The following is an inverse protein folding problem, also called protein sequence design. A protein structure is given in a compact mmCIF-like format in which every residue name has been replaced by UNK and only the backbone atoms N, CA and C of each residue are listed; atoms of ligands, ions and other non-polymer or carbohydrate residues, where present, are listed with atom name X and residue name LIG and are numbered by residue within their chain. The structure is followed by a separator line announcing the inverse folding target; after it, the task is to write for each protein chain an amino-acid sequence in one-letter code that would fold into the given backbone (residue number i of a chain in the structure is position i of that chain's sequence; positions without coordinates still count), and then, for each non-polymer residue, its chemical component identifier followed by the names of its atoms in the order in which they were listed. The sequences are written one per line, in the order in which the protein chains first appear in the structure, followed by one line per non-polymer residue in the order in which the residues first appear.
data_IF_730657549193
#
_entry.id   IF_730657549193
#
_cell.length_a   1.000
_cell.length_b   1.000
_cell.length_c   1.000
_cell.angle_alpha   90.00
_cell.angle_beta   90.00
_cell.angle_gamma   90.00
#
_symmetry.space_group_name_H-M   'P 1'
#
loop_
_entity.id
_entity.type
_entity.pdbx_description
1 polymer ?
#
# COMPACT_ATOMS: atom_id res chain seq x y z
N UNK A 1 17.81 16.42 9.06
CA UNK A 1 17.19 15.51 8.05
C UNK A 1 18.16 15.95 6.88
N UNK A 2 18.52 16.79 6.12
CA UNK A 2 19.11 17.10 5.35
C UNK A 2 20.65 16.71 5.18
N UNK A 3 21.65 16.53 6.26
CA UNK A 3 23.33 16.29 6.70
C UNK A 3 23.31 14.84 6.35
N UNK A 4 22.00 14.02 6.63
CA UNK A 4 22.13 12.20 6.20
C UNK A 4 21.92 12.02 4.95
N UNK A 5 21.20 12.84 4.24
CA UNK A 5 21.70 12.21 2.51
C UNK A 5 22.65 12.87 2.44
N UNK A 6 23.21 13.91 2.37
CA UNK A 6 24.68 14.58 2.19
C UNK A 6 25.93 13.23 2.74
N UNK A 7 25.59 12.98 4.15
CA UNK A 7 26.44 11.82 4.42
C UNK A 7 26.30 10.30 4.06
N UNK A 8 25.17 9.96 3.87
CA UNK A 8 24.74 8.57 3.65
C UNK A 8 24.72 8.46 2.12
N UNK A 9 24.24 9.69 1.44
CA UNK A 9 23.87 9.13 -0.24
C UNK A 9 24.26 10.29 -1.21
N UNK A 10 25.21 11.11 -0.79
CA UNK A 10 25.76 12.18 -1.35
C UNK A 10 24.87 12.98 -2.27
N UNK A 11 23.81 13.39 -1.46
CA UNK A 11 22.47 14.24 -2.18
C UNK A 11 22.09 15.12 -1.11
N UNK A 12 21.85 16.12 -1.59
CA UNK A 12 21.19 17.86 -1.02
C UNK A 12 19.67 17.19 -1.21
N UNK A 13 18.95 17.48 0.51
CA UNK A 13 17.65 17.61 0.03
C UNK A 13 17.28 18.68 0.05
N UNK A 14 16.54 19.45 -1.48
CA UNK A 14 16.56 20.34 -1.53
C UNK A 14 14.46 20.68 -1.04
N UNK A 15 13.92 20.03 -0.92
CA UNK A 15 12.27 20.06 -0.86
C UNK A 15 11.70 18.36 -0.05
N UNK A 16 10.94 18.06 0.54
CA UNK A 16 10.07 17.04 0.82
C UNK A 16 8.69 17.33 0.60
N UNK A 17 7.86 16.55 -0.95
CA UNK A 17 6.75 17.30 -1.00
C UNK A 17 5.78 16.34 -0.14
N UNK A 18 4.59 16.09 0.68
CA UNK A 18 3.44 15.45 0.76
C UNK A 18 2.65 15.81 0.26
N UNK A 19 1.23 15.35 -0.41
CA UNK A 19 -0.02 15.23 -1.09
C UNK A 19 -0.94 15.07 0.19
N UNK A 20 -0.37 14.45 1.56
CA UNK A 20 -1.76 13.94 2.41
C UNK A 20 -2.25 12.57 1.83
N UNK A 21 -1.84 11.89 0.78
CA UNK A 21 -2.60 10.41 -0.12
C UNK A 21 -2.36 9.44 1.06
N UNK A 22 -3.07 8.88 1.39
CA UNK A 22 -3.51 7.94 2.32
C UNK A 22 -2.70 6.78 1.68
N UNK A 23 -2.33 5.61 1.78
CA UNK A 23 -2.09 4.41 1.56
C UNK A 23 -3.18 3.37 1.52
N UNK A 24 -3.10 2.65 0.45
CA UNK A 24 -4.24 2.01 0.63
C UNK A 24 -4.25 0.35 0.41
N UNK A 25 -5.18 -0.46 0.24
CA UNK A 25 -4.85 -2.15 -0.18
C UNK A 25 -5.99 -1.70 -1.19
N UNK A 26 -5.71 -1.95 -2.53
CA UNK A 26 -6.62 -2.40 -3.78
C UNK A 26 -6.76 -3.75 -3.92
N UNK A 27 -7.90 -4.46 -3.64
CA UNK A 27 -8.08 -5.73 -3.98
C UNK A 27 -8.68 -5.99 -5.26
N UNK A 28 -8.66 -7.23 -6.01
CA UNK A 28 -9.29 -7.65 -7.28
C UNK A 28 -10.76 -8.16 -6.74
N UNK A 29 -10.82 -8.77 -5.56
CA UNK A 29 -12.00 -9.56 -5.23
C UNK A 29 -12.75 -8.79 -3.86
N UNK A 30 -14.03 -8.96 -3.76
CA UNK A 30 -14.19 -7.89 -1.76
C UNK A 30 -13.77 -8.84 -1.26
N UNK A 31 -12.84 -8.55 -0.23
CA UNK A 31 -12.26 -8.47 0.84
C UNK A 31 -13.15 -9.43 1.98
N UNK A 32 -13.06 -10.28 2.34
CA UNK A 32 -13.55 -11.40 3.32
C UNK A 32 -13.22 -10.60 4.54
N UNK A 33 -14.58 -10.57 5.28
CA UNK A 33 -14.62 -9.89 7.19
C UNK A 33 -14.44 -10.91 7.33
N UNK A 34 -13.52 -10.59 8.97
CA UNK A 34 -13.27 -11.81 9.86
C UNK A 34 -14.81 -11.89 11.11
N UNK A 35 -14.65 -12.29 11.90
CA UNK A 35 -15.86 -12.43 13.41
C UNK A 35 -16.11 -10.76 13.92
N UNK A 36 -15.03 -10.00 13.73
CA UNK A 36 -15.23 -8.75 14.48
C UNK A 36 -15.72 -7.14 13.28
N UNK A 37 -16.07 -8.08 12.03
CA UNK A 37 -16.08 -7.43 11.01
C UNK A 37 -14.85 -6.42 10.26
N UNK A 38 -14.03 -6.62 10.53
CA UNK A 38 -12.93 -5.97 9.95
C UNK A 38 -11.93 -7.41 8.71
N UNK A 39 -11.48 -6.19 7.53
CA UNK A 39 -10.83 -7.52 7.25
C UNK A 39 -9.81 -8.64 7.47
N UNK A 40 -10.44 -9.73 6.44
CA UNK A 40 -9.80 -11.06 6.97
C UNK A 40 -7.97 -10.83 5.81
N UNK A 41 -7.06 -10.46 6.62
CA UNK A 41 -5.96 -10.47 6.23
C UNK A 41 -5.04 -11.51 5.90
N UNK A 42 -5.76 -12.76 6.10
CA UNK A 42 -4.74 -14.00 6.13
C UNK A 42 -5.55 -14.59 4.59
N UNK A 43 -6.47 -14.15 3.93
CA UNK A 43 -6.74 -14.64 2.19
C UNK A 43 -6.08 -13.18 1.32
N UNK A 44 -5.38 -12.61 1.56
CA UNK A 44 -4.49 -11.63 0.90
C UNK A 44 -3.06 -11.96 0.60
N UNK A 45 -2.80 -12.22 -0.65
CA UNK A 45 -1.61 -12.02 -1.23
C UNK A 45 -1.13 -10.38 -1.82
N UNK A 46 -0.64 -9.77 -1.03
CA UNK A 46 -0.78 -8.39 -1.21
C UNK A 46 0.93 -7.84 -1.46
N UNK A 47 0.96 -7.08 -2.85
CA UNK A 47 2.13 -7.10 -3.08
C UNK A 47 2.27 -5.39 -2.54
N UNK A 48 3.41 -4.70 -2.17
CA UNK A 48 3.98 -3.93 -1.61
C UNK A 48 5.23 -3.56 -1.84
N UNK A 49 5.55 -2.10 -1.23
CA UNK A 49 7.01 -1.55 -1.13
C UNK A 49 7.51 -2.29 -0.07
N UNK A 50 8.87 -2.19 0.00
CA UNK A 50 9.80 -2.63 1.76
C UNK A 50 9.37 -1.82 2.47
N UNK A 51 8.70 -0.60 2.78
CA UNK A 51 8.55 0.42 3.87
C UNK A 51 7.23 -0.50 4.46
N UNK A 52 6.35 -0.90 3.58
CA UNK A 52 5.09 -1.93 4.28
C UNK A 52 5.06 -2.81 4.71
N UNK A 53 6.29 -3.62 4.42
CA UNK A 53 6.20 -5.21 4.46
C UNK A 53 5.61 -6.22 5.87
N UNK A 54 5.92 -5.39 6.99
CA UNK A 54 6.30 -5.83 7.99
C UNK A 54 5.05 -5.32 9.20
N UNK A 55 4.30 -4.14 8.16
CA UNK A 55 2.96 -3.57 9.13
C UNK A 55 1.87 -4.62 8.86
N UNK A 56 2.05 -4.76 6.69
CA UNK A 56 0.43 -5.99 6.60
C UNK A 56 1.21 -7.28 6.88
N UNK A 57 2.22 -7.76 7.40
CA UNK A 57 2.62 -8.91 7.69
C UNK A 57 1.90 -9.23 8.99
N UNK A 58 2.08 -8.06 10.09
CA UNK A 58 1.15 -8.01 11.07
C UNK A 58 -0.10 -8.08 11.57
N UNK A 59 -0.39 -7.42 10.02
CA UNK A 59 -2.02 -8.15 10.06
C UNK A 59 -2.68 -9.56 9.47
N UNK A 60 -1.45 -10.30 9.01
CA UNK A 60 -1.79 -11.59 8.95
C UNK A 60 -1.60 -11.79 6.84
N UNK A 61 -0.92 -10.63 6.50
CA UNK A 61 -1.47 -11.25 5.16
C UNK A 61 -0.26 -11.39 4.47
N UNK A 62 -0.40 -12.15 3.33
CA UNK A 62 1.32 -12.77 2.81
C UNK A 62 1.55 -11.79 1.73
N UNK A 63 2.85 -11.01 2.22
CA UNK A 63 3.72 -9.72 1.78
C UNK A 63 4.73 -10.11 0.53
N UNK A 64 4.25 -10.09 -0.74
CA UNK A 64 5.11 -9.99 -1.86
C UNK A 64 5.62 -8.43 -1.94
N UNK A 65 7.16 -8.38 -1.86
CA UNK A 65 7.56 -7.36 -2.03
C UNK A 65 8.50 -7.04 -3.65
N UNK A 66 8.18 -6.03 -4.94
CA UNK A 66 8.11 -6.02 -5.87
C UNK A 66 7.98 -4.22 -6.48
N UNK A 67 8.62 -4.23 -7.25
CA UNK A 67 8.77 -2.65 -8.05
C UNK A 67 7.14 -2.97 -8.57
N UNK A 68 6.83 -1.41 -8.76
CA UNK A 68 5.82 -1.29 -9.36
C UNK A 68 5.67 -1.47 -10.66
N UNK A 69 6.61 -1.60 -11.84
CA UNK A 69 6.64 -2.18 -12.85
C UNK A 69 6.27 -3.50 -13.12
N UNK A 70 6.39 -4.42 -12.23
CA UNK A 70 5.90 -6.14 -12.19
C UNK A 70 4.93 -6.03 -11.86
N UNK A 71 3.88 -5.17 -10.89
CA UNK A 71 2.78 -5.17 -10.29
C UNK A 71 1.63 -5.42 -11.61
N UNK A 72 1.86 -5.07 -12.81
CA UNK A 72 0.30 -4.98 -13.84
C UNK A 72 0.42 -6.98 -14.03
N UNK A 73 1.76 -7.58 -14.33
CA UNK A 73 2.10 -8.91 -14.86
C UNK A 73 1.38 -9.92 -13.58
N UNK A 74 2.21 -9.53 -12.18
CA UNK A 74 1.55 -10.14 -10.83
C UNK A 74 0.19 -10.15 -10.68
N UNK A 75 -0.82 -8.76 -10.95
CA UNK A 75 -1.98 -9.28 -10.95
C UNK A 75 -2.69 -9.89 -11.84
N UNK A 76 -2.04 -9.69 -13.22
CA UNK A 76 -2.75 -10.67 -14.36
C UNK A 76 -2.43 -11.78 -14.57
N UNK A 77 -1.02 -12.38 -13.56
CA UNK A 77 -0.99 -14.04 -13.80
C UNK A 77 -1.60 -14.61 -12.52
N UNK A 78 -2.02 -13.44 -11.00
CA UNK A 78 -2.63 -13.67 -10.10
C UNK A 78 -1.40 -14.55 -9.27
N UNK A 79 -0.60 -13.80 -9.06
CA UNK A 79 0.88 -14.21 -8.48
C UNK A 79 0.45 -13.34 -6.87
N UNK A 80 -0.55 -12.43 -6.98
CA UNK A 80 -0.80 -11.49 -6.08
C UNK A 80 -2.17 -11.00 -6.52
N UNK A 81 -3.47 -10.80 -5.44
CA UNK A 81 -4.84 -10.39 -5.18
C UNK A 81 -5.10 -9.43 -5.09
N UNK A 82 -4.14 -8.37 -4.21
CA UNK A 82 -4.14 -7.12 -3.77
C UNK A 82 -3.20 -6.49 -4.32
N UNK A 83 -2.95 -4.97 -3.96
CA UNK A 83 -1.68 -4.35 -4.29
C UNK A 83 -2.06 -3.44 -2.96
N UNK A 84 -0.79 -2.42 -2.43
CA UNK A 84 -1.03 -1.91 -1.47
C UNK A 84 -0.27 -0.47 -1.84
N UNK A 85 -0.93 0.53 -2.45
CA UNK A 85 -0.27 1.61 -2.96
C UNK A 85 -0.96 3.11 -2.64
N UNK A 86 -0.67 4.21 -3.00
CA UNK A 86 -0.85 5.55 -2.64
C UNK A 86 -2.62 5.73 -4.10
N UNK A 87 -3.39 6.57 -3.82
CA UNK A 87 -4.20 6.69 -5.34
C UNK A 87 -3.58 7.37 -6.12
N UNK A 88 -2.57 8.09 -5.88
CA UNK A 88 -1.70 8.78 -6.89
C UNK A 88 -0.61 7.88 -7.77
N UNK A 89 -1.38 8.17 -9.42
CA UNK A 89 -0.62 7.22 -10.68
C UNK A 89 -1.57 5.85 -10.82
N UNK A 90 -2.16 5.41 -9.60
CA UNK A 90 -2.36 4.32 -9.86
C UNK A 90 -3.26 3.74 -11.18
N UNK A 91 -3.82 4.56 -11.39
CA UNK A 91 -4.46 4.43 -12.87
C UNK A 91 -3.45 4.42 -13.79
N UNK A 92 -2.65 5.01 -13.86
CA UNK A 92 -1.33 5.44 -15.18
C UNK A 92 -0.93 3.66 -15.28
N UNK A 93 -0.79 3.19 -13.94
CA UNK A 93 -0.01 1.86 -14.50
C UNK A 93 -0.75 0.98 -14.16
N UNK A 94 -2.16 1.48 -14.83
CA UNK A 94 -3.22 0.09 -15.33
C UNK A 94 -3.93 -0.29 -14.30
N UNK A 95 -3.31 -0.74 -13.09
CA UNK A 95 -3.53 -1.70 -12.06
C UNK A 95 -5.05 -2.04 -11.81
N UNK A 96 -6.17 -0.56 -12.24
CA UNK A 96 -7.59 -0.30 -12.08
C UNK A 96 -8.23 -1.58 -12.98
N UNK A 97 -7.69 -2.03 -13.88
CA UNK A 97 -8.40 -3.19 -14.71
C UNK A 97 -8.31 -4.35 -13.94
N UNK A 98 -7.30 -4.56 -12.98
CA UNK A 98 -7.89 -5.56 -11.79
C UNK A 98 -8.31 -5.58 -10.60
N UNK A 99 -8.02 -4.51 -10.21
CA UNK A 99 -8.30 -4.49 -8.39
C UNK A 99 -9.49 -3.20 -8.85
N UNK A 100 -10.96 -3.97 -7.84
CA UNK A 100 -12.00 -3.27 -7.85
C UNK A 100 -12.63 -3.01 -6.35
N UNK A 101 -11.89 -3.42 -5.43
CA UNK A 101 -12.00 -2.99 -4.34
C UNK A 101 -10.57 -2.05 -3.26
N UNK A 102 -11.10 -1.31 -3.05
CA UNK A 102 -10.19 -0.15 -1.94
C UNK A 102 -10.27 0.05 -0.44
N UNK A 103 -9.58 -0.38 0.25
CA UNK A 103 -9.47 -0.12 1.48
C UNK A 103 -8.56 0.75 2.33
N UNK A 104 -9.26 1.99 2.91
CA UNK A 104 -7.89 2.60 3.77
C UNK A 104 -7.52 2.86 5.00
N UNK A 105 -6.59 2.33 5.15
CA UNK A 105 -5.06 1.65 6.35
C UNK A 105 -5.32 2.72 7.25
N UNK A 106 -5.73 4.05 6.95
CA UNK A 106 -4.74 4.73 7.58
C UNK A 106 -5.76 6.56 7.52
N UNK A 107 -7.00 5.96 7.04
CA UNK A 107 -8.16 7.59 7.42
C UNK A 107 -8.80 7.70 8.54
N UNK A 108 -8.56 6.89 9.78
CA UNK A 108 -9.11 7.00 10.96
C UNK A 108 -8.52 7.87 12.43
N UNK A 109 -7.45 8.72 12.06
CA UNK A 109 -6.34 8.99 12.62
C UNK A 109 -6.86 10.84 12.77
N UNK A 110 -8.08 11.38 12.66
CA UNK A 110 -8.72 12.46 12.61
C UNK A 110 -9.93 13.17 13.38
N UNK A 111 -10.76 11.91 13.84
CA UNK A 111 -11.87 12.09 15.14
C UNK A 111 -10.97 12.36 16.18
N UNK A 112 -10.14 12.27 16.68
CA UNK A 112 -9.52 11.67 18.36
C UNK A 112 -8.48 13.41 18.65
N UNK A 113 -8.53 14.20 17.39
CA UNK A 113 -7.48 15.61 17.93
C UNK A 113 -8.76 16.61 18.11
N UNK A 114 -9.77 16.58 18.49
CA UNK A 114 -11.26 17.60 18.98
C UNK A 114 -11.50 17.24 20.06
N UNK A 115 -10.58 16.44 21.44
CA UNK A 115 -10.86 16.85 22.55
C UNK A 115 -10.08 17.53 23.34
#
# INVERSE_FOLDING_TARGET
MSGIFEKKANAHLLAHVDAGSGFNVFTIDEPKLNSEGSIDWGGLKIRSSPLYRDFLESLGATVIVQAPGDVYTSLERGVVNANAYTVFGYASFGWDKFTKYRSAILQNRRADLDQ
#
